data_IF_018349252108
#
_entry.id   IF_018349252108
#
_cell.length_a   1.000
_cell.length_b   1.000
_cell.length_c   1.000
_cell.angle_alpha   90.00
_cell.angle_beta   90.00
_cell.angle_gamma   90.00
#
_symmetry.space_group_name_H-M   'P 1'
#
loop_
_entity.id
_entity.type
_entity.pdbx_description
1 polymer ?
#
# COMPACT_ATOMS: atom_id res chain seq x y z
N UNK A 1 24.13 20.54 -19.18
CA UNK A 1 23.07 20.88 -18.52
C UNK A 1 22.69 19.60 -17.56
N UNK A 2 23.35 19.42 -16.32
CA UNK A 2 23.54 18.42 -15.75
C UNK A 2 21.44 18.60 -14.79
N UNK A 3 20.54 17.88 -14.52
CA UNK A 3 19.66 17.86 -13.83
C UNK A 3 20.00 17.45 -12.11
N UNK A 4 19.63 18.18 -11.47
CA UNK A 4 19.96 17.67 -9.79
C UNK A 4 19.05 16.65 -9.35
N UNK A 5 19.61 15.49 -9.05
CA UNK A 5 19.78 14.43 -8.20
C UNK A 5 20.11 15.38 -6.94
N UNK A 6 19.38 15.97 -6.64
CA UNK A 6 19.63 16.67 -4.68
C UNK A 6 19.35 15.49 -3.75
N UNK A 7 20.65 14.42 -3.00
CA UNK A 7 20.33 14.10 -2.27
C UNK A 7 19.50 15.49 -0.85
N UNK A 8 18.56 14.81 -0.62
CA UNK A 8 17.67 16.17 0.56
C UNK A 8 18.55 16.13 1.92
N UNK A 9 19.53 15.36 2.23
CA UNK A 9 19.95 15.77 3.36
C UNK A 9 21.05 16.59 3.60
N UNK A 10 21.85 17.53 2.31
CA UNK A 10 22.50 17.78 2.34
C UNK A 10 22.72 19.71 2.81
N UNK A 11 21.71 19.91 2.51
CA UNK A 11 21.34 21.47 3.01
C UNK A 11 21.13 21.89 4.59
N UNK A 12 22.06 21.43 5.31
CA UNK A 12 22.64 21.88 6.88
C UNK A 12 21.82 21.03 7.89
N UNK A 13 22.67 21.13 8.87
CA UNK A 13 22.70 20.33 10.24
C UNK A 13 22.12 19.31 10.61
N UNK A 14 21.10 18.35 9.49
CA UNK A 14 20.78 17.07 9.89
C UNK A 14 21.71 16.02 9.02
N UNK A 15 22.86 16.58 8.23
CA UNK A 15 23.63 16.06 7.76
C UNK A 15 24.65 15.17 8.57
N UNK A 16 24.69 15.31 10.00
CA UNK A 16 25.10 14.87 11.32
C UNK A 16 24.49 13.84 11.83
N UNK A 17 23.27 14.24 12.24
CA UNK A 17 22.13 13.16 12.22
C UNK A 17 21.79 12.03 11.69
N UNK A 18 22.18 12.21 10.16
CA UNK A 18 21.77 10.88 9.23
C UNK A 18 23.07 10.65 9.36
N UNK A 19 24.06 11.01 9.48
CA UNK A 19 25.45 9.80 9.48
C UNK A 19 25.40 9.64 10.79
N UNK A 20 24.67 9.85 12.20
CA UNK A 20 24.89 9.22 13.51
C UNK A 20 23.76 7.73 13.23
N UNK A 21 22.37 8.36 12.26
CA UNK A 21 22.19 6.92 12.22
C UNK A 21 22.62 6.01 10.93
N UNK A 22 23.41 6.32 10.05
CA UNK A 22 23.92 5.75 9.25
C UNK A 22 25.02 4.67 9.81
N UNK A 23 26.00 5.33 10.95
CA UNK A 23 26.44 4.66 11.80
C UNK A 23 25.70 3.50 12.61
N UNK A 24 24.82 4.28 13.17
CA UNK A 24 23.87 2.80 14.11
C UNK A 24 23.22 2.00 13.31
N UNK A 25 22.93 2.23 12.26
CA UNK A 25 22.35 1.24 12.08
C UNK A 25 23.19 -0.16 10.83
N UNK A 26 24.31 0.76 10.35
CA UNK A 26 25.79 -0.33 10.23
C UNK A 26 26.15 -0.78 11.56
N UNK A 27 25.82 -0.77 12.78
CA UNK A 27 26.51 -1.38 13.93
C UNK A 27 25.13 -2.51 14.09
N UNK A 28 23.85 -2.25 13.82
CA UNK A 28 22.21 -2.64 13.79
C UNK A 28 22.68 -4.46 12.81
N UNK A 29 23.10 -3.68 11.46
CA UNK A 29 23.31 -4.64 10.62
C UNK A 29 24.38 -5.78 10.63
N UNK A 30 25.46 -5.09 11.03
CA UNK A 30 26.60 -6.25 11.82
C UNK A 30 25.99 -7.13 12.82
N UNK A 31 25.37 -6.54 13.84
CA UNK A 31 24.68 -8.02 14.85
C UNK A 31 23.66 -7.87 14.55
N UNK A 32 22.50 -8.38 13.98
CA UNK A 32 21.93 -8.52 13.60
C UNK A 32 20.78 -8.06 11.67
N UNK A 33 21.38 -9.19 10.87
CA UNK A 33 20.86 -8.71 9.57
C UNK A 33 19.42 -8.46 9.69
N UNK A 34 18.75 -9.63 9.91
CA UNK A 34 16.58 -9.46 10.40
C UNK A 34 16.37 -8.20 10.65
N UNK A 35 16.92 -7.61 11.87
CA UNK A 35 16.66 -6.34 12.30
C UNK A 35 17.14 -5.33 10.99
N UNK A 36 18.27 -5.35 10.73
CA UNK A 36 18.26 -4.22 9.37
C UNK A 36 17.65 -4.23 8.31
N UNK A 37 17.06 -5.60 7.94
CA UNK A 37 15.76 -6.13 6.86
C UNK A 37 14.40 -5.64 7.69
N UNK A 38 14.09 -5.78 8.55
CA UNK A 38 12.68 -5.19 9.01
C UNK A 38 13.03 -3.58 9.26
N UNK A 39 13.54 -2.52 9.41
CA UNK A 39 13.91 -1.45 9.09
C UNK A 39 13.88 -1.08 7.66
N UNK A 40 14.48 -1.25 6.88
CA UNK A 40 14.59 -1.58 5.53
C UNK A 40 12.88 -1.69 4.91
N UNK A 41 12.49 -2.72 5.39
CA UNK A 41 11.15 -2.98 5.04
C UNK A 41 10.13 -2.17 5.58
N UNK A 42 10.31 -1.46 6.93
CA UNK A 42 9.17 -0.72 7.37
C UNK A 42 9.68 0.82 6.86
N UNK A 43 10.51 0.99 6.21
CA UNK A 43 11.34 2.25 5.16
C UNK A 43 9.88 2.48 4.23
N UNK A 44 9.19 1.30 3.58
CA UNK A 44 8.19 1.68 2.62
C UNK A 44 7.01 1.03 3.16
N UNK A 45 6.49 1.03 4.26
CA UNK A 45 5.12 1.26 4.77
C UNK A 45 4.67 2.75 5.91
N UNK A 46 3.64 2.65 5.96
CA UNK A 46 3.13 3.80 6.92
C UNK A 46 3.76 3.87 8.09
N UNK A 47 4.77 5.31 8.54
CA UNK A 47 5.87 5.57 9.42
C UNK A 47 4.84 5.03 10.93
N UNK A 48 3.07 4.65 10.75
CA UNK A 48 2.96 4.80 12.20
C UNK A 48 2.36 2.91 11.71
N UNK A 49 1.68 2.63 13.06
CA UNK A 49 1.23 1.46 13.38
C UNK A 49 1.74 0.32 12.97
N UNK A 50 3.22 -0.19 13.22
CA UNK A 50 4.21 -1.08 12.81
C UNK A 50 3.86 -2.43 13.33
N UNK A 51 3.49 -3.43 12.80
CA UNK A 51 3.24 -4.30 14.40
C UNK A 51 3.44 -6.00 13.30
N UNK A 52 3.80 -6.89 14.48
CA UNK A 52 3.86 -8.12 14.46
C UNK A 52 3.30 -9.05 13.29
N UNK A 53 1.71 -8.43 13.26
CA UNK A 53 0.72 -9.41 12.15
C UNK A 53 0.73 -8.67 10.99
N UNK A 54 1.59 -7.64 10.59
CA UNK A 54 1.93 -7.05 9.35
C UNK A 54 2.51 -8.43 8.61
N UNK A 55 3.74 -8.67 9.34
CA UNK A 55 4.41 -9.90 8.79
C UNK A 55 3.76 -11.35 8.67
N UNK A 56 3.34 -11.31 9.57
CA UNK A 56 3.28 -13.13 9.73
C UNK A 56 2.39 -13.92 8.59
N UNK A 57 1.80 -12.71 7.46
CA UNK A 57 1.08 -13.67 6.49
C UNK A 57 2.57 -14.14 5.49
N UNK A 58 3.30 -14.08 5.13
CA UNK A 58 4.50 -14.51 4.61
C UNK A 58 5.05 -15.48 5.44
N UNK A 59 4.51 -16.36 6.83
CA UNK A 59 5.11 -17.29 7.61
C UNK A 59 3.97 -18.53 7.35
N UNK A 60 3.43 -19.26 6.62
CA UNK A 60 2.57 -20.02 6.37
C UNK A 60 3.14 -21.63 6.83
N UNK A 61 4.11 -21.52 7.82
CA UNK A 61 4.63 -22.64 7.60
C UNK A 61 4.82 -23.55 9.58
N UNK A 62 3.72 -22.68 10.52
CA UNK A 62 4.23 -23.06 11.54
C UNK A 62 5.19 -22.87 12.72
N UNK A 63 5.89 -22.17 12.50
CA UNK A 63 6.96 -21.31 12.86
C UNK A 63 6.51 -20.05 13.82
N UNK A 64 5.56 -19.86 14.01
CA UNK A 64 4.72 -18.36 13.98
C UNK A 64 5.31 -17.86 15.62
N UNK A 65 5.45 -18.55 16.74
CA UNK A 65 5.90 -18.72 17.94
C UNK A 65 7.58 -17.95 18.01
N UNK A 66 8.19 -18.99 16.75
CA UNK A 66 9.62 -18.88 16.47
C UNK A 66 9.84 -17.24 15.70
N UNK A 67 9.29 -16.72 15.01
CA UNK A 67 8.92 -16.23 14.13
C UNK A 67 8.60 -14.26 15.14
N UNK A 68 7.89 -14.61 15.66
CA UNK A 68 7.36 -13.94 17.27
C UNK A 68 8.56 -13.18 18.20
N UNK A 69 9.52 -14.47 18.35
CA UNK A 69 10.33 -14.30 19.40
C UNK A 69 11.74 -13.71 18.08
N UNK A 70 11.84 -13.93 16.95
CA UNK A 70 12.76 -13.60 16.35
C UNK A 70 12.68 -11.83 15.99
N UNK A 71 11.40 -11.67 16.03
CA UNK A 71 10.90 -10.26 15.69
C UNK A 71 10.82 -9.56 16.71
N UNK A 72 10.85 -9.94 18.00
CA UNK A 72 11.19 -8.93 19.60
C UNK A 72 12.26 -8.84 19.66
N UNK A 73 13.29 -9.52 18.96
CA UNK A 73 14.63 -9.61 18.82
C UNK A 73 15.15 -8.18 18.39
N UNK A 74 14.62 -8.32 16.89
CA UNK A 74 14.77 -7.29 16.16
C UNK A 74 14.42 -6.00 16.56
N UNK A 75 12.93 -5.55 17.05
CA UNK A 75 12.40 -4.69 17.48
C UNK A 75 13.02 -4.43 18.70
N UNK A 76 13.37 -5.19 19.69
CA UNK A 76 14.23 -4.74 20.59
C UNK A 76 15.59 -4.05 20.74
N UNK A 77 16.42 -4.37 19.55
CA UNK A 77 17.58 -3.94 18.69
C UNK A 77 16.89 -2.39 18.35
N UNK A 78 16.00 -2.29 17.24
CA UNK A 78 15.65 -1.06 17.01
C UNK A 78 15.68 0.00 17.69
N UNK A 79 14.80 0.00 18.93
CA UNK A 79 14.66 0.62 20.12
C UNK A 79 15.71 0.74 20.56
N UNK A 80 16.66 0.11 20.97
CA UNK A 80 17.86 0.51 21.48
C UNK A 80 18.39 1.51 20.93
N UNK A 81 18.45 1.54 19.47
CA UNK A 81 19.27 2.50 18.22
C UNK A 81 18.46 3.38 18.79
N UNK A 82 17.12 3.54 18.98
CA UNK A 82 16.37 5.00 18.86
C UNK A 82 15.65 5.12 17.35
N UNK A 83 15.58 4.06 16.77
CA UNK A 83 15.16 3.56 15.32
C UNK A 83 14.28 3.83 14.76
N UNK A 84 13.23 2.79 15.90
CA UNK A 84 11.50 3.02 16.05
C UNK A 84 11.53 3.47 17.82
N UNK A 85 10.58 3.84 17.81
CA UNK A 85 8.99 4.20 19.09
C UNK A 85 8.27 3.08 19.23
N UNK A 86 8.11 2.65 20.98
CA UNK A 86 6.91 1.75 20.99
C UNK A 86 5.53 2.93 21.36
N UNK A 87 4.39 2.34 20.69
CA UNK A 87 3.43 3.17 21.24
C UNK A 87 2.42 2.95 22.11
N UNK A 88 2.12 3.98 23.13
CA UNK A 88 1.66 4.10 24.65
C UNK A 88 1.15 2.83 25.22
N UNK A 89 -0.25 2.65 23.60
CA UNK A 89 -1.12 1.61 24.38
C UNK A 89 -0.64 0.08 23.89
N UNK A 90 -0.90 -0.85 24.29
CA UNK A 90 -0.18 -2.15 24.45
C UNK A 90 -1.04 -2.82 23.46
N UNK A 91 -0.53 -3.36 22.59
CA UNK A 91 -0.78 -4.00 21.12
C UNK A 91 -0.84 -2.72 20.13
N UNK A 92 -0.91 -1.45 20.34
CA UNK A 92 -0.64 -0.41 19.65
C UNK A 92 0.53 -0.26 17.97
N UNK A 93 1.83 -1.22 18.75
CA UNK A 93 2.80 -1.35 17.60
C UNK A 93 3.72 -0.42 18.00
N UNK A 94 4.34 -0.26 17.01
CA UNK A 94 5.60 0.95 16.68
C UNK A 94 5.58 1.75 15.77
N UNK A 95 6.18 2.59 15.72
CA UNK A 95 6.58 3.81 15.31
C UNK A 95 7.80 4.32 14.57
N UNK A 96 8.09 4.80 13.37
CA UNK A 96 9.27 5.66 13.10
C UNK A 96 8.86 6.90 13.04
N UNK A 97 9.65 7.77 13.68
CA UNK A 97 10.11 9.24 13.37
C UNK A 97 10.23 9.75 12.04
N UNK A 98 9.17 10.38 11.46
CA UNK A 98 8.78 10.80 9.86
C UNK A 98 10.30 11.21 9.10
N UNK A 99 11.18 11.89 9.80
CA UNK A 99 12.59 12.02 9.80
C UNK A 99 13.51 10.87 9.35
N UNK A 100 12.98 9.60 10.17
CA UNK A 100 14.19 8.51 10.05
C UNK A 100 13.47 7.64 9.81
N UNK A 101 12.30 8.21 9.67
CA UNK A 101 11.52 7.03 8.48
C UNK A 101 12.05 7.68 6.79
N UNK A 102 12.08 9.09 6.35
CA UNK A 102 12.44 9.19 4.99
C UNK A 102 13.69 9.34 5.04
N UNK A 103 14.57 8.98 5.99
CA UNK A 103 16.09 8.60 5.88
C UNK A 103 16.52 7.12 5.36
N UNK A 104 15.34 6.50 6.22
CA UNK A 104 15.55 4.96 6.12
C UNK A 104 15.44 4.47 4.16
N UNK A 105 14.65 5.11 3.99
CA UNK A 105 13.91 5.01 2.63
C UNK A 105 14.98 5.00 1.28
N UNK A 106 16.16 6.00 1.92
CA UNK A 106 17.34 6.22 0.96
C UNK A 106 18.37 5.43 1.53
N UNK A 107 17.83 4.60 2.25
CA UNK A 107 19.24 3.34 2.81
C UNK A 107 19.63 2.45 1.57
N UNK A 108 18.94 2.12 0.59
CA UNK A 108 19.22 1.36 -0.16
C UNK A 108 18.79 2.02 -1.71
N UNK A 109 19.74 2.24 -3.51
CA UNK A 109 19.34 2.63 -4.36
C UNK A 109 18.95 1.43 -5.39
N UNK A 110 18.56 1.71 -6.54
CA UNK A 110 18.19 0.28 -7.43
C UNK A 110 17.55 -0.39 -7.29
N UNK A 111 17.64 -1.66 -7.65
CA UNK A 111 16.99 -3.32 -7.34
C UNK A 111 16.54 -3.06 -5.87
N UNK A 112 17.66 -3.04 -5.24
CA UNK A 112 17.14 -3.74 -3.39
C UNK A 112 16.39 -2.65 -3.13
N UNK A 113 16.15 -1.54 -3.18
CA UNK A 113 15.06 -0.54 -3.17
C UNK A 113 13.52 -1.57 -3.67
N UNK A 114 13.71 -1.97 -5.01
CA UNK A 114 12.58 -2.18 -5.78
C UNK A 114 12.65 -3.55 -4.89
N UNK A 115 13.31 -4.24 -4.55
CA UNK A 115 12.94 -5.45 -3.87
C UNK A 115 12.12 -5.18 -2.66
N UNK A 116 12.58 -4.36 -1.50
CA UNK A 116 11.73 -3.83 0.00
C UNK A 116 10.53 -3.52 -0.42
N UNK A 117 10.03 -2.31 -1.73
CA UNK A 117 8.88 -1.92 -1.85
C UNK A 117 8.10 -2.99 -2.72
N UNK A 118 8.56 -3.80 -3.36
CA UNK A 118 7.80 -5.32 -3.59
C UNK A 118 7.39 -5.67 -2.75
N UNK A 119 8.03 -6.30 -1.28
CA UNK A 119 7.94 -7.05 -0.54
C UNK A 119 7.00 -6.30 0.68
N UNK A 120 6.97 -4.77 0.87
CA UNK A 120 6.06 -4.18 1.90
C UNK A 120 4.63 -4.33 0.82
N UNK A 121 4.79 -3.87 -0.47
CA UNK A 121 3.69 -4.66 -1.32
C UNK A 121 3.13 -5.88 -0.97
N UNK A 122 3.77 -6.86 -0.81
CA UNK A 122 3.16 -8.33 -1.05
C UNK A 122 2.97 -8.41 0.64
N UNK A 123 3.25 -8.07 1.58
CA UNK A 123 2.97 -8.19 3.12
C UNK A 123 1.85 -7.53 3.34
N UNK A 124 1.61 -6.24 2.97
CA UNK A 124 0.72 -5.26 3.21
C UNK A 124 -0.61 -5.87 2.53
N UNK A 125 -0.65 -6.29 0.93
CA UNK A 125 -1.98 -7.08 -0.22
C UNK A 125 -2.00 -8.64 0.78
N UNK A 126 -1.37 -9.20 0.98
CA UNK A 126 -1.64 -10.72 1.86
C UNK A 126 -2.06 -10.24 3.47
N UNK A 127 -1.89 -8.95 4.10
CA UNK A 127 -2.70 -9.16 5.77
C UNK A 127 -4.05 -8.31 4.78
N UNK A 128 -4.40 -8.06 3.93
CA UNK A 128 -5.96 -7.85 3.80
C UNK A 128 -6.85 -8.70 4.06
N UNK A 129 -8.04 -8.70 4.91
CA UNK A 129 -8.46 -9.41 5.73
C UNK A 129 -9.94 -9.89 4.85
N UNK A 130 -10.43 -11.26 4.91
CA UNK A 130 -11.46 -11.59 4.14
C UNK A 130 -12.76 -10.99 5.00
N UNK A 131 -13.64 -10.35 4.63
CA UNK A 131 -15.06 -10.30 5.21
C UNK A 131 -15.87 -10.63 6.03
N UNK A 132 -15.33 -12.37 6.08
CA UNK A 132 -15.50 -13.07 7.38
C UNK A 132 -14.68 -13.02 8.50
N UNK A 133 -13.58 -12.26 8.61
CA UNK A 133 -12.86 -12.26 9.60
C UNK A 133 -13.24 -11.57 10.46
N UNK A 134 -13.39 -11.76 12.25
CA UNK A 134 -14.05 -10.88 13.36
C UNK A 134 -13.36 -9.65 13.51
N UNK A 135 -12.26 -9.31 12.98
CA UNK A 135 -11.64 -8.03 13.03
C UNK A 135 -11.75 -7.46 12.20
N UNK A 136 -12.29 -8.08 10.66
CA UNK A 136 -11.78 -7.13 9.10
C UNK A 136 -12.27 -5.68 9.27
N UNK A 137 -12.89 -5.18 10.06
CA UNK A 137 -12.84 -3.61 10.16
C UNK A 137 -11.73 -2.52 11.08
N UNK A 138 -11.39 -3.25 12.22
CA UNK A 138 -10.15 -2.83 12.46
C UNK A 138 -8.89 -3.22 11.85
N UNK A 139 -8.76 -4.30 11.24
CA UNK A 139 -7.43 -4.79 10.17
C UNK A 139 -7.40 -3.79 9.39
N UNK A 140 -8.93 -3.56 8.38
CA UNK A 140 -8.92 -3.01 7.15
C UNK A 140 -8.18 -1.09 7.88
N UNK A 141 -8.78 -0.87 8.66
CA UNK A 141 -8.26 0.60 9.07
C UNK A 141 -7.03 0.42 9.38
N UNK A 142 -6.63 -0.45 10.08
CA UNK A 142 -5.00 -0.27 10.36
C UNK A 142 -4.17 -0.42 9.21
N UNK A 143 -4.48 -1.11 8.03
CA UNK A 143 -3.99 -1.43 7.17
C UNK A 143 -4.03 -0.13 5.77
N UNK A 144 -5.24 0.76 6.08
CA UNK A 144 -5.16 1.66 4.96
C UNK A 144 -4.30 2.56 5.06
N UNK A 145 -3.38 3.09 5.61
CA UNK A 145 -2.26 4.17 5.78
C UNK A 145 -1.19 3.37 4.84
N UNK A 146 -0.86 2.05 5.19
CA UNK A 146 -0.13 1.07 4.56
C UNK A 146 -0.05 0.56 3.04
N UNK A 147 -1.42 0.25 2.58
CA UNK A 147 -1.90 0.49 1.26
C UNK A 147 -1.33 2.07 0.59
N UNK A 148 -2.08 2.64 1.33
CA UNK A 148 -2.03 4.36 0.67
C UNK A 148 -0.06 4.30 0.21
N UNK A 149 0.49 4.05 1.33
CA UNK A 149 2.18 4.22 0.94
C UNK A 149 2.36 3.01 -0.17
N UNK A 150 1.99 2.33 0.07
CA UNK A 150 2.30 1.10 -1.19
C UNK A 150 1.86 1.78 -2.91
N UNK A 151 0.67 2.36 -2.54
CA UNK A 151 0.22 3.04 -3.86
C UNK A 151 1.21 4.08 -4.64
N UNK A 152 1.30 4.57 -3.75
CA UNK A 152 2.03 6.04 -4.04
C UNK A 152 3.52 5.60 -4.63
N UNK A 153 4.21 4.37 -4.28
CA UNK A 153 5.17 3.70 -4.73
C UNK A 153 4.81 2.92 -5.74
N UNK A 154 4.23 2.25 -6.44
CA UNK A 154 3.10 2.01 -7.48
C UNK A 154 3.24 2.66 -8.81
N UNK A 155 2.89 3.61 -8.29
CA UNK A 155 2.76 5.25 -9.41
C UNK A 155 3.25 5.85 -9.81
N UNK A 156 4.44 5.73 -8.43
CA UNK A 156 5.91 6.90 -8.79
C UNK A 156 6.74 6.13 -9.84
N UNK A 157 7.01 4.65 -9.65
CA UNK A 157 8.01 4.02 -10.37
C UNK A 157 7.31 4.44 -12.28
N UNK A 158 7.26 5.14 -12.72
CA UNK A 158 6.74 5.54 -13.89
C UNK A 158 7.40 4.53 -14.90
N UNK A 159 6.33 3.83 -15.41
CA UNK A 159 5.98 2.56 -16.66
C UNK A 159 6.75 1.66 -15.88
N UNK A 160 5.76 0.50 -16.29
CA UNK A 160 6.33 -1.25 -16.13
C UNK A 160 7.52 -1.90 -14.94
N UNK A 161 8.19 -0.98 -14.57
CA UNK A 161 9.42 -1.54 -14.10
C UNK A 161 9.54 -2.22 -12.95
N UNK A 162 8.60 -2.22 -11.72
CA UNK A 162 8.52 -3.27 -10.46
C UNK A 162 8.86 -4.33 -11.08
N UNK A 163 8.46 -4.75 -12.56
CA UNK A 163 8.59 -6.01 -13.20
C UNK A 163 7.85 -7.14 -12.09
N UNK A 164 6.45 -7.10 -11.72
CA UNK A 164 5.54 -7.69 -11.30
C UNK A 164 5.19 -8.58 -11.49
N UNK A 165 6.15 -9.75 -11.63
CA UNK A 165 5.63 -10.92 -11.94
C UNK A 165 5.02 -12.21 -11.50
N UNK A 166 5.48 -11.53 -10.00
CA UNK A 166 5.17 -13.03 -9.29
C UNK A 166 3.74 -12.98 -8.52
N UNK A 167 3.45 -14.27 -8.43
CA UNK A 167 1.96 -14.27 -8.36
C UNK A 167 1.44 -13.50 -6.74
N UNK A 168 2.37 -13.87 -5.45
CA UNK A 168 1.64 -12.99 -4.71
C UNK A 168 1.98 -11.71 -4.68
N UNK A 169 2.80 -10.79 -5.42
CA UNK A 169 2.21 -9.89 -6.31
C UNK A 169 1.00 -8.97 -6.53
N UNK A 170 0.75 -9.91 -7.26
CA UNK A 170 -0.97 -9.51 -8.44
C UNK A 170 -1.34 -9.64 -7.69
N UNK A 171 -1.36 -10.46 -6.74
CA UNK A 171 -2.36 -11.02 -5.35
C UNK A 171 -2.48 -9.70 -4.77
N UNK A 172 -1.65 -9.27 -4.15
CA UNK A 172 -1.27 -8.20 -3.04
C UNK A 172 -1.86 -6.90 -4.20
N UNK A 173 -2.12 -6.49 -5.06
CA UNK A 173 -2.33 -5.91 -5.88
C UNK A 173 -4.31 -6.05 -5.48
N UNK A 174 -4.91 -7.25 -6.11
CA UNK A 174 -6.08 -7.48 -6.47
C UNK A 174 -6.56 -6.92 -4.64
N UNK A 175 -5.96 -7.47 -3.95
CA UNK A 175 -6.40 -7.31 -2.61
C UNK A 175 -6.29 -5.90 -1.53
N UNK A 176 -5.48 -5.30 -2.36
CA UNK A 176 -5.34 -3.52 -2.43
C UNK A 176 -6.46 -3.02 -3.20
N UNK A 177 -7.15 -3.34 -4.30
CA UNK A 177 -8.23 -3.28 -5.10
C UNK A 177 -9.79 -3.33 -3.66
N UNK A 178 -9.80 -4.46 -3.23
CA UNK A 178 -10.60 -4.56 -2.31
C UNK A 178 -10.27 -3.46 -1.22
N UNK A 179 -9.61 -3.66 -0.50
CA UNK A 179 -9.20 -2.69 0.52
C UNK A 179 -9.85 -1.62 0.51
N UNK A 180 -9.25 -0.91 -1.10
CA UNK A 180 -9.79 0.55 -1.33
C UNK A 180 -11.17 0.62 -1.67
N UNK A 181 -11.73 -0.44 -2.23
CA UNK A 181 -12.83 -0.81 -2.73
C UNK A 181 -14.11 -0.38 -1.31
N UNK A 182 -13.24 -1.54 -0.63
CA UNK A 182 -14.58 -1.16 0.87
C UNK A 182 -14.41 -0.23 1.86
N UNK A 183 -13.79 0.88 1.39
CA UNK A 183 -13.32 2.03 2.19
C UNK A 183 -13.81 3.32 0.99
N UNK A 184 -14.74 2.58 -0.37
CA UNK A 184 -15.44 3.85 -1.44
C UNK A 184 -13.94 4.57 -1.83
N UNK A 185 -12.96 3.79 -2.33
CA UNK A 185 -11.77 4.81 -2.89
C UNK A 185 -11.61 4.20 -3.96
N UNK A 186 -12.70 4.48 -5.23
CA UNK A 186 -13.24 3.67 -6.12
C UNK A 186 -11.78 3.97 -7.47
N UNK A 187 -11.50 5.22 -7.32
CA UNK A 187 -10.13 5.30 -8.20
C UNK A 187 -8.77 4.83 -8.01
N UNK A 188 -8.67 4.35 -6.99
CA UNK A 188 -7.44 3.73 -6.13
C UNK A 188 -7.95 2.21 -6.18
N UNK A 189 -9.30 2.11 -6.04
CA UNK A 189 -9.45 0.28 -6.33
C UNK A 189 -9.14 -0.05 -7.47
N UNK A 190 -9.36 1.04 -8.73
CA UNK A 190 -9.85 0.38 -10.42
C UNK A 190 -8.28 0.53 -10.52
N UNK A 191 -7.40 1.60 -10.24
CA UNK A 191 -6.17 1.27 -10.11
C UNK A 191 -4.99 0.23 -9.89
N UNK A 192 -5.42 -0.17 -8.90
CA UNK A 192 -5.18 -1.81 -8.25
C UNK A 192 -5.74 -2.75 -9.45
N UNK A 193 -7.06 -2.92 -9.51
CA UNK A 193 -7.62 -4.34 -10.16
C UNK A 193 -6.15 -3.88 -11.54
N UNK A 194 -6.60 -2.71 -12.18
CA UNK A 194 -6.00 -2.88 -13.94
C UNK A 194 -4.21 -3.32 -13.99
N UNK A 195 -4.16 -2.93 -12.73
CA UNK A 195 -2.62 -3.36 -12.48
C UNK A 195 -2.39 -5.06 -12.31
N UNK A 196 -3.03 -5.42 -11.20
CA UNK A 196 -3.38 -6.80 -11.07
C UNK A 196 -3.42 -7.64 -12.59
N UNK A 197 -4.61 -6.88 -13.03
CA UNK A 197 -5.31 -7.94 -14.17
C UNK A 197 -4.09 -8.14 -15.25
N UNK A 198 -3.43 -7.20 -16.23
CA UNK A 198 -2.69 -6.91 -16.73
C UNK A 198 -1.39 -7.79 -16.48
N UNK A 199 -0.96 -7.90 -15.44
CA UNK A 199 0.24 -8.86 -15.00
C UNK A 199 -0.73 -10.27 -14.75
N UNK A 200 -1.37 -10.78 -14.47
CA UNK A 200 -2.04 -11.87 -14.53
C UNK A 200 -2.60 -12.48 -15.53
N UNK A 201 -2.79 -11.46 -16.78
CA UNK A 201 -3.16 -11.82 -17.65
C UNK A 201 -1.68 -12.52 -18.99
N UNK A 202 -0.91 -11.81 -18.51
CA UNK A 202 0.38 -12.02 -18.99
C UNK A 202 1.20 -13.13 -18.03
N UNK A 203 1.09 -13.53 -17.01
CA UNK A 203 1.60 -14.53 -16.09
C UNK A 203 0.80 -15.93 -16.76
N UNK A 204 -0.26 -15.46 -16.23
CA UNK A 204 -1.19 -16.94 -16.41
C UNK A 204 -2.79 -16.82 -17.55
N UNK A 205 -2.58 -16.17 -18.23
CA UNK A 205 -3.86 -15.93 -19.26
C UNK A 205 -4.71 -15.27 -18.66
N UNK A 206 -5.53 -15.15 -20.33
CA UNK A 206 -7.23 -14.25 -19.57
C UNK A 206 -8.15 -15.02 -18.57
N UNK A 207 -8.47 -16.35 -18.94
CA UNK A 207 -9.21 -17.66 -18.65
C UNK A 207 -8.90 -18.03 -17.36
N UNK A 208 -7.55 -17.63 -17.21
CA UNK A 208 -7.40 -18.19 -15.32
C UNK A 208 -8.21 -18.22 -15.07
N UNK A 209 -8.49 -18.33 -13.30
CA UNK A 209 -9.48 -18.01 -12.30
C UNK A 209 -9.18 -16.80 -11.72
N UNK A 210 -8.20 -16.65 -11.35
CA UNK A 210 -7.42 -15.87 -10.75
C UNK A 210 -7.37 -14.65 -11.48
N UNK A 211 -7.14 -14.59 -12.68
CA UNK A 211 -7.85 -13.52 -14.12
C UNK A 211 -9.01 -12.79 -13.71
N UNK A 212 -10.05 -13.54 -13.97
CA UNK A 212 -11.50 -13.57 -13.91
C UNK A 212 -11.77 -12.98 -12.77
N UNK A 213 -11.28 -13.29 -11.86
CA UNK A 213 -11.76 -13.00 -10.59
C UNK A 213 -11.62 -11.79 -10.29
N UNK A 214 -10.32 -10.65 -10.86
CA UNK A 214 -9.84 -9.56 -10.61
C UNK A 214 -10.75 -8.88 -11.65
N UNK A 215 -10.81 -9.40 -12.82
CA UNK A 215 -11.89 -8.74 -14.16
C UNK A 215 -13.09 -8.66 -13.35
N UNK A 216 -13.72 -9.51 -12.69
CA UNK A 216 -15.30 -9.54 -12.31
C UNK A 216 -15.72 -8.26 -11.13
N UNK A 217 -14.11 -8.02 -10.39
CA UNK A 217 -14.33 -7.07 -9.25
C UNK A 217 -13.81 -5.25 -10.25
N UNK A 218 -13.47 -5.40 -10.73
CA UNK A 218 -13.43 -4.32 -11.63
C UNK A 218 -14.59 -3.44 -12.24
N UNK A 219 -15.16 -5.22 -12.70
CA UNK A 219 -16.90 -4.62 -13.64
C UNK A 219 -17.33 -4.16 -12.80
N UNK A 220 -17.98 -5.07 -11.21
CA UNK A 220 -18.59 -4.63 -10.08
C UNK A 220 -18.39 -3.04 -10.11
N UNK A 221 -17.08 -2.62 -9.42
CA UNK A 221 -16.63 -1.69 -9.28
C UNK A 221 -16.93 -0.43 -10.34
N UNK A 222 -17.05 -0.51 -11.86
CA UNK A 222 -17.38 0.36 -12.50
C UNK A 222 -19.00 0.08 -12.64
N UNK A 223 -19.84 -1.11 -12.53
CA UNK A 223 -20.94 -0.48 -12.53
C UNK A 223 -21.77 -0.09 -11.64
N UNK A 224 -21.43 -0.19 -10.32
CA UNK A 224 -21.63 0.81 -9.14
C UNK A 224 -21.54 2.38 -9.53
N UNK A 225 -21.05 2.34 -10.74
CA UNK A 225 -20.94 4.02 -11.12
C UNK A 225 -21.54 4.39 -11.96
N UNK A 226 -22.78 2.92 -13.03
CA UNK A 226 -23.51 3.28 -13.73
C UNK A 226 -24.96 3.56 -13.35
N UNK A 227 -25.14 3.20 -11.89
CA UNK A 227 -26.24 3.14 -11.15
C UNK A 227 -26.49 4.63 -10.27
N UNK A 228 -25.47 5.01 -9.65
CA UNK A 228 -25.76 6.32 -9.07
C UNK A 228 -25.46 7.54 -10.30
N UNK A 229 -24.65 7.54 -11.42
CA UNK A 229 -25.06 8.44 -12.60
C UNK A 229 -26.35 8.21 -13.21
N UNK A 230 -27.07 6.96 -13.62
CA UNK A 230 -28.51 6.90 -14.16
C UNK A 230 -29.50 7.40 -12.85
N UNK A 231 -29.37 7.80 -11.86
CA UNK A 231 -30.01 7.90 -10.99
C UNK A 231 -30.00 9.35 -10.57
N UNK A 232 -28.70 9.97 -10.55
CA UNK A 232 -28.47 11.69 -10.52
C UNK A 232 -28.86 12.52 -11.38
N UNK A 233 -28.91 11.50 -12.77
CA UNK A 233 -29.35 12.19 -13.92
C UNK A 233 -30.62 12.16 -14.46
N UNK A 234 -31.21 11.14 -13.81
CA UNK A 234 -32.99 10.83 -14.22
C UNK A 234 -33.48 11.90 -14.23
N UNK A 235 -33.72 12.92 -12.30
CA UNK A 235 -34.41 13.87 -12.37
C UNK A 235 -34.24 15.29 -13.24
N UNK A 236 -33.17 15.61 -13.61
CA UNK A 236 -32.77 16.40 -14.09
C UNK A 236 -33.07 16.15 -15.94
N UNK A 237 -32.62 15.35 -16.45
CA UNK A 237 -33.31 15.19 -17.67
C UNK A 237 -34.55 14.98 -18.05
N UNK A 238 -35.76 15.04 -17.10
CA UNK A 238 -36.76 15.00 -17.34
C UNK A 238 -37.42 16.34 -17.02
N UNK A 239 -37.04 17.24 -15.92
CA UNK A 239 -36.45 18.86 -16.18
C UNK A 239 -36.61 19.68 -17.10
N UNK A 240 -35.31 18.95 -17.90
CA UNK A 240 -35.06 19.69 -19.24
C UNK A 240 -36.58 19.26 -20.28
N UNK A 241 -36.91 18.00 -20.18
CA UNK A 241 -37.88 17.47 -21.42
C UNK A 241 -39.57 18.30 -21.11
N UNK A 242 -39.37 18.53 -19.99
CA UNK A 242 -40.99 19.28 -19.44
C UNK A 242 -40.98 20.79 -19.77
N UNK A 243 -39.50 21.17 -19.35
CA UNK A 243 -38.93 22.58 -19.72
C UNK A 243 -38.96 23.11 -21.29
N UNK A 244 -38.85 22.48 -22.55
CA UNK A 244 -39.48 22.41 -23.74
C UNK A 244 -40.44 22.33 -23.97
N UNK A 245 -40.91 21.15 -23.23
CA UNK A 245 -42.40 21.31 -23.71
C UNK A 245 -43.65 22.25 -23.33
N UNK A 246 -43.13 22.98 -21.96
CA UNK A 246 -44.11 24.08 -21.44
C UNK A 246 -43.55 25.21 -22.79
N UNK A 247 -42.39 25.65 -23.39
CA UNK A 247 -42.25 26.95 -23.97
C UNK A 247 -42.95 26.70 -25.41
N UNK A 248 -43.25 25.07 -25.82
CA UNK A 248 -43.94 25.30 -27.31
C UNK A 248 -45.75 25.80 -27.08
N UNK A 249 -45.59 25.34 -25.83
CA UNK A 249 -47.64 25.51 -25.35
C UNK A 249 -47.78 26.93 -25.46
N UNK A 250 -46.93 27.88 -25.48
CA UNK A 250 -47.74 29.49 -25.02
C UNK A 250 -46.87 29.99 -26.26
N UNK A 251 -46.95 29.50 -27.19
CA UNK A 251 -46.91 30.39 -28.96
C UNK A 251 -47.89 30.45 -29.53
N UNK A 252 -48.41 29.24 -29.23
CA UNK A 252 -49.70 29.04 -30.08
C UNK A 252 -51.12 29.04 -29.79
N UNK A 253 -51.53 30.16 -28.90
CA UNK A 253 -52.70 30.99 -28.27
C UNK A 253 -52.74 32.20 -27.84
#
# INVERSE_FOLDING_TARGET
MASGAGRPLLDYDQGSIATTWTVSFGQIEAKDGPAASLLRLWAFLDNKHLWHGLLTVAGRDGSGKRNEVRFLEAVGLLLRYSMIEANEDVGAGYSMHPVVHRWASHLDEGSRKADYARLALTVVGLSVPMSTERDYWVLQQQLLPHGQRCAEWVQSDGTNSLGLADEDQLEALHNLGLLYADQGRRAEAEAMYQRALAGKEKAVGADHPKTRLVLRNLKLLQESIGETTHSALGPVADLITRGSRGREALEEG
#
